data_IF_585884702280
#
_entry.id   IF_585884702280
#
_cell.length_a   1.000
_cell.length_b   1.000
_cell.length_c   1.000
_cell.angle_alpha   90.00
_cell.angle_beta   90.00
_cell.angle_gamma   90.00
#
_symmetry.space_group_name_H-M   'P 1'
#
loop_
_entity.id
_entity.type
_entity.pdbx_description
1 polymer ?
#
# COMPACT_ATOMS: atom_id res chain seq x y z
N UNK A 1 -44.48 -6.47 45.53
CA UNK A 1 -43.79 -5.90 46.33
C UNK A 1 -42.59 -5.32 45.41
N UNK A 2 -42.57 -3.58 45.25
CA UNK A 2 -41.36 -3.66 45.16
C UNK A 2 -40.11 -3.98 44.12
N UNK A 3 -40.03 -3.29 42.27
CA UNK A 3 -39.11 -3.28 41.59
C UNK A 3 -39.10 -3.29 40.46
N UNK A 4 -39.44 -1.90 39.81
CA UNK A 4 -39.19 -1.40 38.74
C UNK A 4 -38.85 0.24 38.51
N UNK A 5 -38.06 0.70 38.43
CA UNK A 5 -37.88 1.94 38.11
C UNK A 5 -37.70 2.35 36.55
N UNK A 6 -38.99 2.91 35.98
CA UNK A 6 -39.13 3.37 34.76
C UNK A 6 -38.70 5.21 34.28
N UNK A 7 -38.01 4.94 33.42
CA UNK A 7 -37.84 6.08 32.58
C UNK A 7 -38.88 7.11 32.27
N UNK A 8 -38.67 8.17 32.47
CA UNK A 8 -39.24 9.72 32.17
C UNK A 8 -38.80 10.18 31.12
N UNK A 9 -39.27 9.96 30.18
CA UNK A 9 -39.95 10.81 28.74
C UNK A 9 -40.21 12.05 29.31
N UNK A 10 -39.82 13.21 28.47
CA UNK A 10 -40.61 14.41 27.89
C UNK A 10 -39.74 14.55 26.77
N UNK A 11 -41.25 14.73 25.74
CA UNK A 11 -41.56 15.21 24.22
C UNK A 11 -39.94 16.17 24.11
N UNK A 12 -39.76 16.00 22.39
CA UNK A 12 -40.25 16.18 21.24
C UNK A 12 -41.12 16.77 20.89
N UNK A 13 -40.42 17.97 20.07
CA UNK A 13 -41.12 18.38 18.71
C UNK A 13 -40.26 18.43 17.97
N UNK A 14 -40.37 17.90 16.73
CA UNK A 14 -41.07 18.00 15.52
C UNK A 14 -40.63 19.16 14.70
N UNK A 15 -40.46 19.36 13.56
CA UNK A 15 -40.05 18.63 12.32
C UNK A 15 -39.64 19.49 11.45
N UNK A 16 -38.28 18.37 10.91
CA UNK A 16 -38.24 18.78 9.11
C UNK A 16 -38.26 19.61 8.25
N UNK A 17 -36.91 19.44 7.92
CA UNK A 17 -36.05 19.97 5.87
C UNK A 17 -35.75 21.23 5.13
N UNK A 18 -34.62 20.62 4.79
CA UNK A 18 -34.28 21.53 3.52
C UNK A 18 -34.30 22.39 3.32
N UNK A 19 -32.40 22.59 2.44
CA UNK A 19 -32.72 23.19 1.23
C UNK A 19 -31.91 25.06 1.26
N UNK A 20 -31.44 25.63 1.41
CA UNK A 20 -31.16 26.33 -0.41
C UNK A 20 -29.29 27.08 -0.54
N UNK A 21 -28.54 26.76 -1.79
CA UNK A 21 -27.70 27.10 -1.63
C UNK A 21 -27.57 28.68 -2.50
N UNK A 22 -26.40 29.24 -2.67
CA UNK A 22 -26.13 30.67 -3.13
C UNK A 22 -26.04 32.22 -2.63
N UNK A 23 -24.33 32.48 -3.16
CA UNK A 23 -24.14 33.57 -3.80
C UNK A 23 -24.65 34.43 -2.74
N UNK A 24 -23.37 35.78 -2.49
CA UNK A 24 -22.96 37.17 -3.33
C UNK A 24 -22.02 37.78 -2.74
N UNK A 25 -20.92 38.17 -3.37
CA UNK A 25 -19.82 39.15 -3.07
C UNK A 25 -20.19 40.88 -2.72
N UNK A 26 -18.98 41.24 -1.82
CA UNK A 26 -19.03 43.30 -1.93
C UNK A 26 -17.48 42.72 -1.91
N UNK A 27 -17.19 43.28 -2.82
CA UNK A 27 -16.58 44.98 -3.34
C UNK A 27 -15.88 45.60 -2.45
N UNK A 28 -14.41 46.04 -2.64
CA UNK A 28 -13.52 46.56 -3.27
C UNK A 28 -13.80 47.63 -3.30
N UNK A 29 -12.66 48.23 -3.12
CA UNK A 29 -11.97 49.86 -3.88
C UNK A 29 -12.48 50.91 -2.89
N UNK A 30 -11.34 51.74 -1.89
CA UNK A 30 -10.57 53.40 -2.30
C UNK A 30 -9.37 53.36 -2.02
N UNK A 31 -8.14 53.77 -2.60
CA UNK A 31 -7.31 54.61 -3.13
C UNK A 31 -6.66 54.86 -2.24
N UNK A 32 -5.14 54.74 -2.79
CA UNK A 32 -3.73 56.01 -2.53
C UNK A 32 -3.71 56.84 -1.41
N UNK A 33 -2.91 56.42 -1.29
CA UNK A 33 -1.82 58.35 -0.91
C UNK A 33 -0.03 58.00 -0.87
N UNK A 34 0.63 58.41 -1.37
CA UNK A 34 2.21 58.33 -1.04
C UNK A 34 3.33 59.00 -0.35
N UNK A 35 4.18 59.03 0.41
CA UNK A 35 4.82 60.05 0.42
C UNK A 35 6.04 59.29 1.74
N UNK A 36 7.00 59.17 1.20
CA UNK A 36 8.61 60.28 1.06
C UNK A 36 8.95 60.83 2.18
N UNK A 37 10.21 60.63 2.77
CA UNK A 37 10.85 61.96 3.05
C UNK A 37 11.05 62.17 4.59
N UNK A 38 12.62 62.05 5.16
CA UNK A 38 14.03 61.47 4.43
C UNK A 38 14.70 61.55 6.06
N UNK A 39 15.70 60.60 5.85
CA UNK A 39 17.06 61.05 6.75
C UNK A 39 17.51 62.18 7.44
N UNK A 40 17.70 62.85 8.93
CA UNK A 40 18.71 63.75 9.01
C UNK A 40 19.50 63.04 10.22
N UNK A 41 20.90 63.26 9.25
CA UNK A 41 22.18 62.55 10.06
C UNK A 41 22.52 64.13 11.39
N UNK A 42 22.81 64.23 11.92
CA UNK A 42 23.57 65.14 13.11
C UNK A 42 24.36 64.74 14.02
N UNK A 43 25.74 65.26 14.08
CA UNK A 43 27.01 64.34 14.58
C UNK A 43 26.27 65.31 16.39
N UNK A 44 27.03 64.44 17.36
CA UNK A 44 28.00 64.92 18.29
C UNK A 44 28.29 64.90 19.92
N UNK A 45 28.74 63.94 20.11
CA UNK A 45 29.71 64.27 21.30
C UNK A 45 29.20 63.94 23.13
N UNK A 46 29.83 63.15 23.82
CA UNK A 46 30.41 63.05 25.26
C UNK A 46 29.19 62.76 26.43
N UNK A 47 29.42 62.11 27.02
CA UNK A 47 29.36 62.59 28.59
C UNK A 47 29.09 61.58 29.42
N UNK A 48 29.47 60.95 29.88
CA UNK A 48 29.05 59.46 31.20
C UNK A 48 28.91 60.78 32.48
N UNK A 49 27.96 60.27 33.74
CA UNK A 49 27.68 60.67 34.88
C UNK A 49 26.53 60.59 35.40
N UNK A 50 25.82 59.24 35.79
CA UNK A 50 25.45 59.39 37.26
C UNK A 50 23.90 59.29 37.83
N UNK A 51 23.43 58.64 37.93
CA UNK A 51 22.41 58.67 38.84
C UNK A 51 22.14 57.25 39.95
N UNK A 52 21.94 56.82 41.22
CA UNK A 52 21.81 55.40 41.48
C UNK A 52 20.78 55.58 41.82
N UNK A 53 19.35 54.66 41.21
CA UNK A 53 18.34 54.01 42.31
C UNK A 53 18.18 52.95 41.49
N UNK A 54 18.83 51.83 42.77
CA UNK A 54 18.21 50.17 42.53
C UNK A 54 18.23 49.71 43.88
N UNK A 55 16.98 49.34 44.37
CA UNK A 55 17.23 49.07 45.90
C UNK A 55 17.79 47.17 45.68
N UNK A 56 18.03 46.87 46.63
CA UNK A 56 18.66 45.42 46.94
C UNK A 56 17.56 44.23 47.44
N UNK A 57 18.03 43.16 47.02
CA UNK A 57 17.43 41.53 46.77
C UNK A 57 17.03 41.15 45.35
N UNK A 58 17.64 40.66 44.85
CA UNK A 58 17.55 39.25 44.41
C UNK A 58 18.95 38.78 43.25
N UNK A 59 19.56 37.36 44.06
CA UNK A 59 20.27 36.25 42.97
C UNK A 59 21.36 37.04 41.86
N UNK A 60 22.55 37.13 42.79
CA UNK A 60 23.75 37.49 41.65
C UNK A 60 23.54 36.15 40.40
N UNK A 61 23.68 37.43 39.54
CA UNK A 61 23.82 36.63 38.25
C UNK A 61 25.18 36.22 37.74
N UNK A 62 25.50 34.70 38.11
CA UNK A 62 26.82 34.40 37.44
C UNK A 62 27.05 34.42 36.29
N UNK A 63 28.44 34.90 36.01
CA UNK A 63 28.91 35.64 34.70
C UNK A 63 28.49 34.70 33.33
N UNK A 64 28.10 35.24 32.44
CA UNK A 64 27.38 34.63 31.18
C UNK A 64 28.84 34.15 30.04
N UNK A 65 30.00 35.31 30.43
CA UNK A 65 31.46 35.31 29.49
C UNK A 65 32.21 35.33 29.83
N UNK A 66 33.26 35.08 29.39
CA UNK A 66 34.64 35.45 29.95
C UNK A 66 34.86 37.46 29.80
N UNK A 67 33.80 38.08 28.58
CA UNK A 67 34.29 39.66 29.02
C UNK A 67 33.69 40.33 30.15
N UNK A 68 32.39 39.66 30.80
CA UNK A 68 31.87 39.79 32.01
C UNK A 68 32.96 39.84 33.05
N UNK A 69 33.60 38.90 32.93
CA UNK A 69 34.71 38.73 34.33
C UNK A 69 36.25 39.85 34.10
N UNK A 70 36.25 40.09 32.80
CA UNK A 70 37.42 40.81 32.35
C UNK A 70 37.73 41.68 33.69
N UNK A 71 38.48 42.35 34.44
CA UNK A 71 39.07 43.37 35.44
C UNK A 71 39.62 44.55 35.00
N UNK A 72 40.25 44.12 33.18
CA UNK A 72 40.44 45.83 33.09
C UNK A 72 42.38 45.47 32.95
N UNK A 73 42.79 44.43 33.70
CA UNK A 73 44.00 44.12 34.06
C UNK A 73 44.55 43.02 32.75
N UNK A 74 45.33 43.81 32.05
CA UNK A 74 46.14 42.60 31.51
C UNK A 74 47.44 41.68 31.53
N UNK A 75 48.12 41.92 33.30
CA UNK A 75 49.44 41.43 33.37
C UNK A 75 48.97 40.23 33.87
N UNK A 76 47.79 40.08 34.75
CA UNK A 76 47.42 39.51 35.41
C UNK A 76 46.60 37.75 34.89
N UNK A 77 46.65 38.57 33.10
CA UNK A 77 45.91 37.25 32.11
C UNK A 77 44.21 37.13 32.78
N UNK A 78 44.48 36.62 31.18
CA UNK A 78 42.74 36.43 31.09
C UNK A 78 41.76 35.88 31.65
N UNK A 79 40.71 36.48 32.64
CA UNK A 79 39.58 36.05 33.08
C UNK A 79 38.53 34.79 32.67
N UNK A 80 38.06 33.73 33.30
CA UNK A 80 37.45 32.98 32.34
C UNK A 80 36.31 32.96 33.70
N UNK A 81 34.84 33.09 32.64
CA UNK A 81 33.46 32.31 33.24
C UNK A 81 33.86 31.46 33.56
N UNK A 82 33.70 31.05 34.73
CA UNK A 82 33.11 29.51 35.11
C UNK A 82 32.94 29.19 36.50
N UNK A 83 31.38 29.33 36.43
CA UNK A 83 30.48 29.31 37.43
C UNK A 83 30.78 28.06 38.23
N UNK A 84 31.46 27.04 38.03
CA UNK A 84 31.57 25.25 38.63
C UNK A 84 32.96 25.68 38.99
N UNK A 85 33.81 26.40 38.88
CA UNK A 85 35.38 26.07 39.02
C UNK A 85 35.34 26.33 40.98
N UNK A 86 36.42 25.87 41.82
CA UNK A 86 36.53 26.15 43.52
C UNK A 86 36.95 26.95 43.39
N UNK A 87 37.74 27.91 42.63
CA UNK A 87 38.46 29.10 42.31
C UNK A 87 37.73 30.50 42.06
N UNK A 88 36.76 30.13 41.62
CA UNK A 88 35.55 31.09 40.58
C UNK A 88 35.47 32.26 41.72
N UNK A 89 34.97 33.32 42.30
CA UNK A 89 34.29 34.35 42.47
C UNK A 89 32.60 34.22 42.74
N UNK A 90 32.22 34.66 43.72
CA UNK A 90 30.44 34.39 44.21
C UNK A 90 30.02 34.42 42.22
N UNK A 91 30.44 36.00 41.72
CA UNK A 91 29.71 35.77 40.40
C UNK A 91 30.50 34.80 39.27
N UNK A 92 30.72 34.05 39.48
CA UNK A 92 31.58 33.01 38.42
C UNK A 92 32.71 32.96 37.82
N UNK A 93 33.19 34.34 37.87
CA UNK A 93 34.69 34.87 37.54
C UNK A 93 35.92 33.73 38.19
N UNK A 94 36.94 33.59 37.38
CA UNK A 94 38.38 32.76 37.71
C UNK A 94 38.85 33.83 37.28
N UNK A 95 39.44 34.40 38.07
CA UNK A 95 41.24 35.52 38.09
C UNK A 95 41.82 34.54 37.01
N UNK A 96 42.82 35.42 36.13
CA UNK A 96 44.44 34.94 35.60
C UNK A 96 45.13 34.07 36.37
N UNK A 97 45.49 33.33 35.87
CA UNK A 97 46.75 32.90 36.33
C UNK A 97 48.35 33.19 36.51
N UNK A 98 48.41 33.59 34.93
CA UNK A 98 49.31 34.16 34.56
C UNK A 98 49.84 35.66 33.89
N UNK A 99 49.94 36.51 34.12
CA UNK A 99 50.57 37.39 33.04
C UNK A 99 51.04 36.54 31.51
N UNK A 100 49.71 37.14 30.36
CA UNK A 100 50.46 37.04 28.59
C UNK A 100 52.07 36.73 28.27
N UNK A 101 52.83 37.54 28.85
CA UNK A 101 53.99 37.63 28.69
C UNK A 101 55.19 36.96 29.37
N UNK A 102 55.78 35.71 28.93
CA UNK A 102 57.05 35.89 28.87
C UNK A 102 57.91 36.21 30.15
N UNK A 103 57.49 37.47 29.67
CA UNK A 103 59.15 38.40 30.24
C UNK A 103 58.14 39.81 30.62
N UNK A 104 58.59 40.88 30.57
CA UNK A 104 58.13 42.31 31.31
C UNK A 104 56.39 42.70 30.84
N UNK A 105 55.96 43.24 31.74
CA UNK A 105 54.65 43.41 30.99
C UNK A 105 54.11 44.82 31.51
N UNK A 106 53.06 45.68 30.59
CA UNK A 106 52.91 46.63 30.57
C UNK A 106 51.34 47.14 30.73
N UNK A 107 51.20 47.00 32.27
CA UNK A 107 49.55 47.66 32.42
C UNK A 107 49.01 48.47 32.07
N UNK A 108 49.75 49.70 31.67
CA UNK A 108 49.33 51.02 31.31
C UNK A 108 48.57 51.12 29.84
N UNK A 109 49.54 50.35 28.70
CA UNK A 109 49.47 50.05 27.40
C UNK A 109 49.19 48.71 27.15
N UNK A 110 48.60 47.91 28.25
CA UNK A 110 48.48 46.43 27.50
C UNK A 110 49.00 45.89 27.09
N UNK A 111 50.34 45.62 26.94
CA UNK A 111 51.40 45.04 26.31
C UNK A 111 52.47 44.41 27.42
N UNK A 112 52.88 43.27 26.19
CA UNK A 112 54.60 43.14 26.36
C UNK A 112 55.67 43.56 25.97
N UNK A 113 56.27 44.40 26.88
CA UNK A 113 57.85 45.18 26.30
C UNK A 113 58.57 44.24 25.46
N UNK A 114 59.27 44.22 24.50
CA UNK A 114 60.19 43.58 23.56
C UNK A 114 59.71 42.25 23.42
N UNK A 115 58.46 41.63 23.14
CA UNK A 115 57.87 40.64 22.66
C UNK A 115 56.49 40.95 21.31
N UNK A 116 56.62 41.59 21.38
CA UNK A 116 55.63 42.80 19.79
C UNK A 116 56.18 43.39 18.59
N UNK A 117 56.49 42.56 17.96
CA UNK A 117 56.93 43.50 16.70
C UNK A 117 56.32 43.81 15.81
N UNK A 118 55.31 43.19 15.36
CA UNK A 118 54.30 43.27 14.74
C UNK A 118 52.85 43.24 15.55
N UNK A 119 52.18 44.03 15.95
CA UNK A 119 50.78 43.61 16.80
C UNK A 119 49.71 42.90 16.22
N UNK A 120 49.67 43.25 14.41
CA UNK A 120 48.32 43.18 13.45
C UNK A 120 49.41 42.47 12.30
N UNK A 121 50.29 41.18 12.57
CA UNK A 121 50.97 40.69 11.33
C UNK A 121 50.27 40.72 9.92
N UNK A 122 48.96 39.91 10.40
CA UNK A 122 48.45 39.59 8.87
C UNK A 122 47.24 40.68 8.19
N UNK A 123 47.37 41.58 9.12
CA UNK A 123 46.48 42.87 8.57
C UNK A 123 44.71 43.19 8.88
N UNK A 124 43.95 42.36 9.34
CA UNK A 124 43.02 42.01 9.68
C UNK A 124 42.32 43.25 10.87
N UNK A 125 43.48 43.98 11.59
CA UNK A 125 42.47 45.06 11.98
C UNK A 125 42.93 44.76 13.86
N UNK A 126 42.93 43.62 13.53
CA UNK A 126 43.04 43.27 15.26
C UNK A 126 44.29 42.81 15.88
N UNK A 127 44.51 43.43 17.41
CA UNK A 127 45.91 42.69 17.54
C UNK A 127 45.77 41.54 18.39
N UNK A 128 47.65 41.04 18.26
CA UNK A 128 47.14 39.51 18.45
C UNK A 128 47.20 39.52 20.16
N UNK A 129 47.03 38.26 20.07
CA UNK A 129 46.85 38.10 22.14
C UNK A 129 48.07 38.33 23.10
N UNK A 130 49.51 37.89 22.07
CA UNK A 130 50.82 38.22 22.62
C UNK A 130 50.84 40.03 22.25
N UNK A 131 50.41 40.59 21.97
CA UNK A 131 50.83 42.26 21.76
C UNK A 131 49.26 42.95 22.66
N UNK A 132 48.48 41.94 23.57
CA UNK A 132 47.51 42.34 24.29
C UNK A 132 45.86 42.59 23.29
N UNK A 133 45.84 42.39 21.97
CA UNK A 133 44.37 42.35 21.57
C UNK A 133 44.07 40.75 21.79
N UNK A 134 43.52 40.52 20.66
CA UNK A 134 42.35 39.30 20.89
C UNK A 134 41.94 38.73 19.91
N UNK A 135 42.96 38.86 18.79
CA UNK A 135 43.17 37.74 17.61
C UNK A 135 44.36 36.47 18.16
N UNK A 136 43.96 35.14 18.08
CA UNK A 136 43.92 33.78 18.32
C UNK A 136 44.95 33.38 17.09
N UNK A 137 45.18 34.20 16.26
CA UNK A 137 46.25 33.78 14.80
C UNK A 137 46.55 34.89 14.03
N UNK A 138 47.35 35.51 14.84
CA UNK A 138 48.38 36.64 13.78
C UNK A 138 49.08 36.64 12.45
N UNK A 139 48.77 35.31 11.85
CA UNK A 139 49.38 34.99 10.87
C UNK A 139 48.60 34.59 9.91
N UNK A 140 46.87 34.77 9.72
CA UNK A 140 45.59 34.24 9.21
C UNK A 140 44.35 35.59 9.59
N UNK A 141 44.60 36.33 8.27
CA UNK A 141 43.77 37.23 8.83
C UNK A 141 42.21 36.68 8.72
N UNK A 142 41.36 35.36 8.49
CA UNK A 142 40.51 34.91 9.26
C UNK A 142 40.37 34.61 10.19
N UNK A 143 41.09 34.55 11.08
CA UNK A 143 41.12 33.73 12.20
C UNK A 143 40.92 35.27 13.98
N UNK A 144 39.85 35.47 13.79
CA UNK A 144 40.01 37.09 14.88
C UNK A 144 38.30 37.24 15.00
N UNK A 145 38.50 37.69 16.43
CA UNK A 145 36.92 37.74 16.97
C UNK A 145 35.80 38.16 16.48
N UNK A 146 35.08 37.50 16.62
CA UNK A 146 33.53 37.76 15.79
C UNK A 146 33.39 37.55 14.11
N UNK A 147 34.72 37.41 13.83
CA UNK A 147 34.78 36.43 12.44
C UNK A 147 33.75 35.75 12.02
N UNK A 148 33.06 35.10 10.64
CA UNK A 148 32.50 34.39 10.52
C UNK A 148 32.53 32.74 10.49
N UNK A 149 32.43 32.45 11.44
CA UNK A 149 33.07 30.35 11.53
C UNK A 149 32.66 29.38 10.36
N UNK A 150 33.77 28.90 9.33
CA UNK A 150 34.13 28.16 8.60
C UNK A 150 33.85 26.55 8.99
N UNK A 151 33.51 25.55 8.76
CA UNK A 151 33.75 23.88 8.88
C UNK A 151 34.44 23.77 7.96
N UNK A 152 35.94 23.69 8.54
CA UNK A 152 36.48 22.73 7.76
C UNK A 152 37.37 21.74 8.97
N UNK A 153 38.28 20.97 7.52
CA UNK A 153 38.90 19.47 8.50
C UNK A 153 40.31 19.83 9.31
N UNK A 154 40.71 20.84 9.22
CA UNK A 154 41.56 21.34 10.08
C UNK A 154 41.60 21.61 11.37
N UNK A 155 40.63 22.16 11.96
CA UNK A 155 39.43 22.52 13.03
C UNK A 155 39.99 24.22 13.20
N UNK A 156 40.27 24.64 12.27
CA UNK A 156 40.76 26.52 12.34
C UNK A 156 39.09 26.88 13.02
N UNK A 157 39.76 27.45 14.65
CA UNK A 157 38.64 28.83 15.31
C UNK A 157 38.84 29.88 14.73
N UNK A 158 37.82 30.17 13.70
CA UNK A 158 38.07 31.76 13.15
C UNK A 158 37.29 32.87 13.54
N UNK A 159 36.43 32.73 14.59
CA UNK A 159 36.31 33.86 15.31
C UNK A 159 36.47 33.87 16.66
N UNK A 160 37.30 32.86 17.27
CA UNK A 160 38.55 33.24 18.87
C UNK A 160 37.74 32.51 19.77
N UNK A 161 36.43 31.91 19.25
CA UNK A 161 35.32 31.42 20.58
C UNK A 161 35.49 30.21 19.90
N UNK A 162 35.94 29.36 20.92
CA UNK A 162 35.94 27.56 20.79
C UNK A 162 34.24 27.39 20.94
N UNK A 163 33.41 27.88 20.98
CA UNK A 163 31.64 27.04 21.85
C UNK A 163 31.46 28.00 20.35
N UNK A 164 31.61 28.68 19.93
CA UNK A 164 30.51 29.21 18.48
C UNK A 164 31.09 27.94 17.32
N UNK A 165 30.22 27.07 16.72
CA UNK A 165 30.61 26.07 15.66
C UNK A 165 29.51 26.23 14.49
N UNK A 166 30.06 26.99 13.55
CA UNK A 166 29.53 26.73 12.35
C UNK A 166 28.16 27.40 11.85
N UNK A 167 27.06 26.86 11.08
CA UNK A 167 25.90 26.86 11.38
C UNK A 167 25.31 25.58 10.98
N UNK A 168 24.23 25.78 11.55
CA UNK A 168 22.77 24.54 11.45
C UNK A 168 22.41 24.63 9.91
N UNK A 169 22.43 23.88 9.22
CA UNK A 169 21.98 24.16 7.30
C UNK A 169 20.84 23.09 7.37
N UNK A 170 20.07 22.28 8.17
CA UNK A 170 19.23 21.76 7.94
C UNK A 170 18.49 21.78 9.14
N UNK A 171 17.96 22.76 10.23
CA UNK A 171 17.52 23.58 11.11
C UNK A 171 16.97 22.62 12.52
N UNK A 172 17.77 21.41 12.71
CA UNK A 172 17.30 20.47 13.85
C UNK A 172 18.14 20.74 15.01
N UNK A 173 18.82 21.77 15.34
CA UNK A 173 19.54 22.19 16.10
C UNK A 173 20.52 21.76 16.79
N UNK A 174 21.50 21.14 16.02
CA UNK A 174 22.93 20.53 15.84
C UNK A 174 23.70 20.79 14.73
N UNK A 175 24.99 21.26 15.24
CA UNK A 175 25.95 21.43 14.24
C UNK A 175 26.69 20.18 13.62
N UNK A 176 26.88 20.20 12.33
CA UNK A 176 28.36 19.32 11.68
C UNK A 176 28.95 18.85 12.35
N UNK A 177 29.35 17.61 12.63
CA UNK A 177 30.98 17.03 12.94
C UNK A 177 31.91 17.46 11.98
N UNK A 178 31.61 17.99 11.36
CA UNK A 178 32.70 18.42 10.00
C UNK A 178 32.84 19.79 10.72
N UNK A 179 32.13 20.62 11.68
CA UNK A 179 32.29 21.81 11.98
C UNK A 179 33.02 21.60 13.15
N UNK A 180 34.34 22.06 13.48
CA UNK A 180 35.48 21.91 14.91
C UNK A 180 36.64 23.29 15.19
N UNK A 181 36.46 23.30 15.93
CA UNK A 181 37.28 24.17 16.86
C UNK A 181 39.06 23.85 17.75
N UNK A 182 39.63 23.57 17.08
CA UNK A 182 41.33 23.66 17.89
C UNK A 182 41.39 23.87 19.18
N UNK A 183 41.47 23.71 20.54
CA UNK A 183 41.78 23.86 21.36
C UNK A 183 42.80 24.16 22.75
N UNK A 184 43.40 24.55 22.97
CA UNK A 184 44.43 23.65 24.25
C UNK A 184 43.81 22.91 24.99
N UNK A 185 42.46 22.65 25.03
CA UNK A 185 42.04 21.59 25.67
C UNK A 185 41.82 20.17 24.76
N UNK A 186 41.33 20.53 23.38
CA UNK A 186 41.73 19.48 22.75
C UNK A 186 40.47 20.24 21.83
N UNK A 187 40.17 19.26 20.33
CA UNK A 187 38.91 19.89 19.67
C UNK A 187 37.72 19.61 20.17
N UNK A 188 37.01 20.94 19.79
CA UNK A 188 35.39 20.91 20.23
C UNK A 188 35.26 20.57 18.50
N UNK A 189 33.89 19.79 18.31
CA UNK A 189 33.02 19.98 17.61
C UNK A 189 31.84 19.96 17.41
N UNK A 190 30.65 20.35 16.28
CA UNK A 190 29.78 19.56 16.35
C UNK A 190 29.21 18.03 16.38
N UNK A 191 27.75 17.77 16.38
CA UNK A 191 27.83 16.11 16.44
C UNK A 191 26.54 15.88 15.68
N UNK A 192 26.27 16.30 14.80
CA UNK A 192 25.61 16.06 13.71
C UNK A 192 26.34 15.73 12.49
N UNK A 193 25.80 14.27 11.99
CA UNK A 193 26.74 13.46 11.02
C UNK A 193 26.28 13.57 10.01
N UNK A 194 25.02 14.11 9.54
CA UNK A 194 24.36 14.90 8.05
C UNK A 194 23.81 16.23 8.23
N UNK A 195 24.39 16.95 8.81
CA UNK A 195 24.17 18.74 8.09
C UNK A 195 22.89 19.08 7.07
N UNK A 196 22.34 17.68 6.05
CA UNK A 196 21.48 18.31 5.23
C UNK A 196 20.31 17.48 5.93
N UNK A 197 20.05 16.47 7.08
CA UNK A 197 18.89 16.05 6.94
C UNK A 197 18.47 15.99 8.17
N UNK A 198 17.47 16.83 8.57
CA UNK A 198 17.23 16.93 10.34
C UNK A 198 16.23 15.60 11.08
N UNK A 199 16.43 14.50 9.97
CA UNK A 199 16.34 13.94 10.61
C UNK A 199 17.42 12.76 11.36
N UNK A 200 18.61 12.94 11.21
CA UNK A 200 20.17 12.76 11.37
C UNK A 200 20.78 13.22 12.38
N UNK A 201 20.42 13.33 13.92
CA UNK A 201 21.47 14.14 14.63
C UNK A 201 21.15 13.54 15.93
N UNK A 202 21.90 13.54 17.37
CA UNK A 202 22.53 12.66 18.36
C UNK A 202 21.02 12.31 19.08
N UNK A 203 20.56 10.93 19.34
CA UNK A 203 19.03 10.75 20.00
C UNK A 203 18.26 10.36 18.72
N UNK A 204 18.12 10.87 17.69
CA UNK A 204 17.10 10.50 16.64
C UNK A 204 16.79 9.13 17.23
N UNK A 205 15.63 8.60 15.97
CA UNK A 205 15.06 7.25 16.38
C UNK A 205 15.81 6.86 14.48
N UNK A 206 16.82 5.84 14.64
CA UNK A 206 17.01 4.97 13.47
C UNK A 206 15.68 4.65 12.64
N UNK A 207 15.84 4.93 11.62
CA UNK A 207 14.74 4.53 10.60
C UNK A 207 15.56 3.20 9.84
N UNK A 208 14.70 1.66 9.43
CA UNK A 208 15.65 1.21 8.12
C UNK A 208 16.05 1.50 6.77
N UNK A 209 16.89 2.75 6.84
CA UNK A 209 16.89 3.64 5.81
C UNK A 209 18.62 3.30 5.39
N UNK A 210 19.62 2.57 6.23
CA UNK A 210 20.75 2.73 6.05
C UNK A 210 22.00 4.07 6.06
N UNK A 211 21.09 4.73 6.78
CA UNK A 211 21.68 5.63 7.45
C UNK A 211 22.13 5.80 8.96
N UNK A 212 23.09 6.42 9.75
CA UNK A 212 23.07 6.25 11.13
C UNK A 212 22.34 8.09 10.88
N UNK A 213 20.84 7.39 11.65
CA UNK A 213 20.06 8.78 11.97
C UNK A 213 20.76 9.28 13.51
N UNK A 214 20.68 8.90 14.40
CA UNK A 214 20.96 9.33 15.78
C UNK A 214 22.11 9.30 15.97
N UNK A 215 23.60 9.73 15.16
CA UNK A 215 24.68 9.78 15.12
C UNK A 215 25.93 8.91 16.24
N UNK A 216 25.43 7.90 16.37
CA UNK A 216 26.22 7.05 16.96
C UNK A 216 26.76 6.05 16.62
N UNK A 217 27.39 6.14 15.29
CA UNK A 217 27.90 5.74 14.41
C UNK A 217 27.59 4.09 14.28
N UNK A 218 26.66 3.66 14.38
CA UNK A 218 25.93 2.53 14.42
C UNK A 218 24.65 2.78 13.14
N UNK A 219 23.95 1.88 12.53
CA UNK A 219 23.64 2.15 11.64
C UNK A 219 22.36 1.20 11.47
N UNK A 220 20.88 1.60 11.16
CA UNK A 220 19.57 1.25 11.49
C UNK A 220 19.66 0.35 12.81
N UNK A 221 20.35 0.46 14.33
CA UNK A 221 20.64 -0.69 14.93
C UNK A 221 19.26 -0.94 15.92
N UNK A 222 18.64 0.39 15.91
CA UNK A 222 17.24 0.68 16.87
C UNK A 222 16.14 0.32 16.04
N UNK A 223 16.15 0.65 14.44
CA UNK A 223 15.26 0.38 13.70
C UNK A 223 14.89 -1.08 13.43
N UNK A 224 13.19 -1.23 13.29
CA UNK A 224 12.71 -2.37 13.36
C UNK A 224 11.46 -2.29 12.42
N UNK A 225 11.37 -2.87 11.01
CA UNK A 225 10.52 -3.53 10.41
C UNK A 225 9.89 -4.56 10.82
N UNK A 226 8.78 -4.54 11.06
CA UNK A 226 8.04 -6.01 11.21
C UNK A 226 7.55 -6.84 9.96
N UNK A 227 8.06 -8.04 9.88
CA UNK A 227 7.93 -9.12 8.71
C UNK A 227 7.69 -10.55 9.56
N UNK A 228 6.26 -10.90 8.60
CA UNK A 228 5.54 -11.82 8.48
C UNK A 228 5.81 -12.88 7.64
N UNK A 229 5.66 -13.98 8.00
CA UNK A 229 6.15 -15.59 7.37
C UNK A 229 5.73 -15.65 6.21
N UNK A 230 6.07 -15.38 5.05
CA UNK A 230 5.30 -15.75 3.69
C UNK A 230 6.22 -16.88 2.64
N UNK A 231 4.81 -17.98 3.57
CA UNK A 231 5.86 -19.21 2.69
C UNK A 231 5.54 -19.81 0.81
N UNK A 232 3.95 -19.56 0.59
CA UNK A 232 3.68 -19.04 -0.51
C UNK A 232 4.49 -18.31 -1.77
N UNK A 233 4.74 -17.15 -1.42
CA UNK A 233 5.54 -16.33 -1.83
C UNK A 233 4.71 -15.53 -2.93
N UNK A 234 3.47 -15.20 -2.30
CA UNK A 234 2.56 -14.21 -2.95
C UNK A 234 3.07 -12.84 -2.59
N UNK A 235 3.59 -12.56 -1.10
CA UNK A 235 4.30 -11.02 -0.94
C UNK A 235 3.50 -10.38 0.43
N UNK A 236 2.41 -11.27 0.61
CA UNK A 236 1.84 -11.12 2.45
C UNK A 236 2.48 -12.14 3.27
N UNK A 237 2.57 -12.06 4.13
CA UNK A 237 2.53 -12.52 4.92
C UNK A 237 1.28 -13.41 5.99
N UNK A 238 1.76 -14.36 6.59
CA UNK A 238 0.53 -15.14 7.85
C UNK A 238 0.09 -14.03 8.57
N UNK A 239 -0.88 -13.50 9.07
CA UNK A 239 -1.79 -12.80 9.65
C UNK A 239 -1.41 -13.44 11.11
N UNK A 240 -1.22 -12.21 12.21
CA UNK A 240 -0.36 -12.67 13.14
C UNK A 240 -2.25 -13.07 14.04
N UNK A 241 -2.07 -13.68 14.71
CA UNK A 241 -3.33 -14.24 15.42
C UNK A 241 -2.92 -15.29 16.90
N UNK A 242 -3.87 -15.58 17.57
CA UNK A 242 -3.75 -16.29 19.02
C UNK A 242 -3.55 -17.96 18.07
N UNK A 243 -3.74 -18.08 17.43
CA UNK A 243 -4.01 -19.53 16.68
C UNK A 243 -2.24 -19.72 15.85
N UNK A 244 -1.88 -19.07 15.93
CA UNK A 244 -0.48 -18.68 14.68
C UNK A 244 1.04 -19.44 15.80
N UNK A 245 1.36 -20.82 15.02
CA UNK A 245 2.94 -21.48 16.10
C UNK A 245 3.81 -20.29 16.05
N UNK A 246 4.68 -20.71 17.43
CA UNK A 246 5.97 -19.69 17.54
C UNK A 246 7.49 -19.32 16.76
N UNK A 247 7.08 -20.62 15.72
CA UNK A 247 8.08 -20.58 14.58
C UNK A 247 7.28 -19.42 13.64
N UNK A 248 6.18 -19.16 13.42
CA UNK A 248 5.51 -18.42 12.32
C UNK A 248 4.93 -16.89 12.83
N UNK A 249 5.53 -16.37 14.05
CA UNK A 249 5.39 -15.14 14.64
C UNK A 249 6.02 -14.11 14.13
N UNK A 250 5.44 -13.08 14.10
CA UNK A 250 6.09 -12.00 12.89
C UNK A 250 7.93 -11.63 14.05
N UNK A 251 8.79 -11.46 12.97
CA UNK A 251 9.98 -11.21 13.72
C UNK A 251 10.48 -9.66 13.42
N UNK A 252 11.34 -9.17 14.03
CA UNK A 252 11.81 -7.88 13.60
C UNK A 252 13.01 -8.02 13.31
N UNK A 253 13.51 -6.90 11.56
CA UNK A 253 14.55 -6.80 11.39
C UNK A 253 14.76 -5.82 10.66
N UNK A 254 15.87 -4.95 9.93
CA UNK A 254 15.94 -3.76 9.29
C UNK A 254 15.82 -4.83 7.40
N UNK A 255 16.56 -5.86 7.26
CA UNK A 255 16.39 -5.97 6.16
C UNK A 255 15.86 -7.24 5.99
N UNK A 256 14.57 -7.48 4.73
CA UNK A 256 13.62 -8.44 5.24
C UNK A 256 14.61 -9.95 5.08
N UNK A 257 13.97 -10.86 5.85
CA UNK A 257 14.59 -12.03 5.85
C UNK A 257 13.92 -12.77 4.53
N UNK A 258 14.44 -13.63 4.10
CA UNK A 258 14.34 -14.44 2.83
C UNK A 258 12.80 -15.65 3.53
N UNK A 259 11.87 -15.40 2.97
CA UNK A 259 10.41 -16.46 3.58
C UNK A 259 9.77 -15.43 3.80
N UNK A 260 9.99 -14.58 4.09
CA UNK A 260 9.32 -13.12 4.77
C UNK A 260 8.76 -12.28 4.10
N UNK A 261 7.25 -11.27 4.23
CA UNK A 261 6.81 -10.74 3.63
C UNK A 261 6.99 -9.21 4.47
N UNK A 262 6.26 -8.39 4.17
CA UNK A 262 5.88 -6.89 4.82
C UNK A 262 4.91 -6.60 5.40
N UNK A 263 4.09 -7.16 4.26
CA UNK A 263 2.39 -6.73 4.49
C UNK A 263 1.70 -8.23 5.09
N UNK A 264 0.92 -8.15 6.71
CA UNK A 264 0.49 -8.87 7.05
C UNK A 264 -1.15 -9.30 6.34
N UNK A 265 -1.71 -11.10 6.60
CA UNK A 265 -2.96 -10.69 6.70
C UNK A 265 -3.79 -11.67 5.92
N UNK A 266 -2.29 -12.51 5.39
CA UNK A 266 -2.65 -13.90 4.42
C UNK A 266 -3.20 -14.71 5.39
N UNK A 267 -4.29 -15.55 4.99
CA UNK A 267 -5.29 -16.33 5.82
C UNK A 267 -4.75 -17.82 5.86
N UNK A 268 -3.86 -18.23 4.46
CA UNK A 268 -3.78 -19.43 4.16
C UNK A 268 -2.13 -19.03 3.65
N UNK A 269 -1.23 -19.26 4.02
CA UNK A 269 0.29 -19.37 3.82
C UNK A 269 0.62 -20.33 2.87
N UNK A 270 -0.31 -21.30 2.39
CA UNK A 270 0.38 -22.34 1.44
C UNK A 270 -0.77 -22.11 0.22
N UNK A 271 -1.16 -21.17 0.06
CA UNK A 271 -1.68 -20.89 -1.09
C UNK A 271 -1.25 -19.16 -1.42
N UNK A 272 -0.75 -19.26 -2.75
CA UNK A 272 -0.22 -17.98 -3.58
C UNK A 272 -1.69 -17.30 -3.99
N UNK A 273 -2.72 -17.55 -3.77
CA UNK A 273 -4.15 -17.13 -4.39
C UNK A 273 -4.75 -16.44 -3.63
N UNK A 274 -4.45 -17.06 -2.33
CA UNK A 274 -5.15 -16.97 -0.83
C UNK A 274 -4.54 -15.37 -0.76
N UNK A 275 -5.10 -14.28 -0.17
CA UNK A 275 -4.41 -13.47 0.36
C UNK A 275 -5.50 -12.27 0.19
N UNK A 276 -5.05 -10.65 0.69
CA UNK A 276 -5.81 -9.60 1.18
C UNK A 276 -6.02 -9.13 -0.20
N UNK A 277 -7.46 -9.20 -0.54
CA UNK A 277 -7.75 -8.61 -2.04
C UNK A 277 -7.49 -9.64 -3.22
N UNK A 278 -6.69 -10.79 -2.80
CA UNK A 278 -7.24 -12.06 -3.64
C UNK A 278 -8.78 -12.01 -4.70
N UNK A 279 -8.40 -12.84 -5.75
CA UNK A 279 -9.51 -13.01 -6.86
C UNK A 279 -10.66 -14.49 -6.21
N UNK A 280 -11.53 -13.64 -5.53
CA UNK A 280 -12.84 -14.52 -5.00
C UNK A 280 -12.99 -14.86 -6.47
N UNK A 281 -13.40 -16.80 -5.53
CA UNK A 281 -13.60 -18.04 -6.61
C UNK A 281 -14.54 -18.64 -5.92
N UNK A 282 -16.07 -19.26 -6.78
CA UNK A 282 -17.00 -19.95 -5.87
C UNK A 282 -16.50 -21.71 -5.57
N UNK A 283 -14.99 -21.51 -6.07
CA UNK A 283 -14.29 -23.07 -6.07
C UNK A 283 -14.93 -23.97 -5.24
N UNK A 284 -14.80 -25.21 -5.34
CA UNK A 284 -15.46 -26.01 -4.97
C UNK A 284 -15.52 -26.45 -2.93
N UNK A 285 -14.68 -25.68 -2.27
CA UNK A 285 -14.35 -25.98 -0.90
C UNK A 285 -14.74 -24.80 0.00
N UNK A 286 -15.46 -23.98 -0.47
CA UNK A 286 -15.79 -22.49 0.72
C UNK A 286 -14.70 -21.86 0.50
N UNK A 287 -13.27 -21.39 0.14
CA UNK A 287 -12.10 -20.63 0.89
C UNK A 287 -13.06 -19.21 0.92
N UNK A 288 -11.79 -18.53 1.29
CA UNK A 288 -11.88 -17.24 1.38
C UNK A 288 -10.92 -16.60 0.49
N UNK A 289 -10.89 -16.47 -1.03
CA UNK A 289 -9.51 -16.24 -1.13
C UNK A 289 -9.10 -14.66 -1.53
N UNK A 290 -10.02 -14.00 -0.83
CA UNK A 290 -9.15 -12.63 -0.65
C UNK A 290 -9.30 -11.91 0.94
N UNK A 291 -8.97 -12.82 2.08
CA UNK A 291 -9.07 -12.65 3.71
C UNK A 291 -9.78 -11.95 4.37
N UNK A 292 -11.46 -11.63 3.78
CA UNK A 292 -12.05 -10.42 4.12
C UNK A 292 -12.91 -11.11 4.93
N UNK A 293 -13.14 -12.55 5.04
CA UNK A 293 -13.82 -13.07 5.84
C UNK A 293 -15.38 -13.47 5.79
N UNK A 294 -15.26 -13.58 4.26
CA UNK A 294 -16.57 -13.59 3.83
C UNK A 294 -16.25 -14.60 2.64
N UNK A 295 -16.75 -15.74 2.49
CA UNK A 295 -16.79 -17.20 1.59
C UNK A 295 -18.22 -16.81 -0.05
N UNK A 296 -17.40 -17.28 -0.64
CA UNK A 296 -18.23 -17.69 -1.95
C UNK A 296 -18.98 -16.24 -1.87
N UNK A 297 -19.16 -15.07 -1.83
CA UNK A 297 -19.20 -13.84 -2.01
C UNK A 297 -20.00 -13.63 -3.40
N UNK A 298 -21.32 -13.35 -3.81
CA UNK A 298 -21.69 -13.01 -4.43
C UNK A 298 -22.87 -11.62 -4.86
N UNK A 299 -23.54 -11.65 -5.73
CA UNK A 299 -24.48 -10.48 -6.30
C UNK A 299 -24.38 -9.07 -5.96
N UNK A 300 -25.29 -8.27 -5.40
CA UNK A 300 -25.59 -6.87 -5.43
C UNK A 300 -25.20 -6.78 -4.21
N UNK A 301 -24.51 -6.25 -4.07
CA UNK A 301 -23.58 -5.55 -2.71
C UNK A 301 -22.74 -6.60 -1.69
N UNK A 302 -21.99 -7.46 -2.63
CA UNK A 302 -21.10 -8.32 -2.24
C UNK A 302 -19.54 -7.20 -2.43
N UNK A 303 -19.08 -7.31 -1.45
CA UNK A 303 -17.53 -6.45 -1.71
C UNK A 303 -16.50 -6.85 -2.74
N UNK A 304 -16.53 -8.08 -2.99
CA UNK A 304 -15.31 -8.41 -3.71
C UNK A 304 -16.10 -9.73 -4.39
N UNK A 305 -16.62 -9.51 -5.92
CA UNK A 305 -17.75 -10.89 -6.17
C UNK A 305 -17.09 -11.72 -7.02
N UNK A 306 -17.51 -13.40 -6.38
CA UNK A 306 -16.81 -14.44 -6.92
C UNK A 306 -16.17 -14.38 -8.62
N UNK A 307 -15.57 -14.56 -9.70
CA UNK A 307 -15.91 -14.33 -10.99
C UNK A 307 -16.10 -15.37 -11.88
N UNK A 308 -15.94 -16.49 -11.08
CA UNK A 308 -16.41 -18.01 -11.34
C UNK A 308 -17.52 -18.48 -11.25
N UNK A 309 -18.82 -17.75 -10.57
CA UNK A 309 -20.28 -17.67 -10.74
C UNK A 309 -20.82 -19.32 -11.87
N UNK A 310 -21.35 -20.03 -10.29
CA UNK A 310 -22.52 -21.21 -11.31
C UNK A 310 -23.57 -21.19 -11.97
N UNK A 311 -23.87 -21.57 -12.98
CA UNK A 311 -25.38 -21.21 -13.84
C UNK A 311 -26.35 -22.47 -13.46
N UNK A 312 -27.25 -22.24 -12.60
CA UNK A 312 -28.31 -23.62 -12.36
C UNK A 312 -29.03 -23.14 -13.03
N UNK A 313 -29.92 -24.30 -13.98
CA UNK A 313 -31.24 -24.70 -14.42
C UNK A 313 -32.10 -25.34 -13.22
N UNK A 314 -33.63 -24.99 -13.31
CA UNK A 314 -34.19 -25.47 -12.27
C UNK A 314 -34.44 -26.85 -12.74
N UNK A 315 -34.51 -28.03 -11.80
CA UNK A 315 -34.74 -29.45 -12.49
C UNK A 315 -36.37 -30.07 -11.66
N UNK A 316 -37.52 -30.01 -11.56
CA UNK A 316 -38.47 -29.84 -10.77
C UNK A 316 -38.53 -31.56 -11.00
N UNK A 317 -38.65 -31.92 -12.25
CA UNK A 317 -39.01 -33.44 -12.12
C UNK A 317 -37.65 -34.24 -11.60
N UNK A 318 -36.32 -33.88 -11.28
CA UNK A 318 -35.87 -34.79 -10.89
C UNK A 318 -34.47 -35.44 -11.59
N UNK A 319 -34.25 -35.39 -12.93
CA UNK A 319 -33.64 -36.28 -13.92
C UNK A 319 -32.38 -35.96 -14.37
N UNK A 320 -31.85 -35.02 -13.40
CA UNK A 320 -30.43 -34.21 -13.72
C UNK A 320 -30.27 -33.19 -14.53
N UNK A 321 -31.27 -32.90 -15.66
CA UNK A 321 -31.18 -31.67 -16.59
C UNK A 321 -32.25 -30.85 -15.97
N UNK A 322 -32.03 -29.55 -16.44
CA UNK A 322 -32.85 -28.34 -16.06
C UNK A 322 -33.22 -27.32 -16.73
N UNK A 323 -34.08 -26.61 -16.82
CA UNK A 323 -34.82 -25.74 -17.98
C UNK A 323 -34.19 -24.77 -18.11
N UNK A 324 -33.88 -24.39 -19.57
CA UNK A 324 -33.26 -23.71 -19.93
C UNK A 324 -33.29 -21.94 -19.61
N UNK A 325 -34.49 -21.76 -19.39
CA UNK A 325 -35.23 -20.27 -19.23
C UNK A 325 -35.23 -20.30 -18.18
N UNK A 326 -35.22 -21.00 -16.84
CA UNK A 326 -35.19 -20.81 -15.28
C UNK A 326 -34.24 -20.95 -14.76
N UNK A 327 -33.19 -20.46 -14.87
CA UNK A 327 -31.70 -19.88 -14.64
C UNK A 327 -31.75 -19.44 -13.06
N UNK A 328 -30.63 -19.42 -12.70
CA UNK A 328 -30.13 -18.96 -11.12
C UNK A 328 -28.88 -19.43 -11.40
N UNK A 329 -27.90 -18.01 -11.25
CA UNK A 329 -26.19 -17.65 -11.07
C UNK A 329 -26.37 -17.57 -9.59
N UNK A 330 -25.20 -18.77 -9.10
CA UNK A 330 -24.89 -18.61 -7.64
C UNK A 330 -23.48 -19.30 -7.33
N UNK A 331 -22.72 -19.31 -6.12
CA UNK A 331 -21.56 -20.23 -6.35
C UNK A 331 -22.37 -21.50 -5.55
N UNK A 332 -23.45 -21.70 -4.94
CA UNK A 332 -23.93 -22.83 -4.03
C UNK A 332 -25.65 -22.91 -5.11
N UNK A 333 -25.50 -24.41 -5.25
CA UNK A 333 -26.79 -24.72 -5.54
C UNK A 333 -28.13 -24.23 -4.79
N UNK A 334 -29.38 -23.06 -5.17
CA UNK A 334 -30.22 -22.88 -4.99
C UNK A 334 -30.87 -23.29 -3.87
N UNK A 335 -31.92 -23.20 -2.67
CA UNK A 335 -32.74 -24.46 -2.36
C UNK A 335 -34.20 -24.36 -3.64
N UNK A 336 -34.20 -26.09 -3.84
CA UNK A 336 -35.03 -26.64 -4.04
C UNK A 336 -33.97 -27.98 -4.87
N UNK A 337 -34.34 -28.19 -6.04
CA UNK A 337 -33.64 -29.22 -7.48
C UNK A 337 -33.43 -28.67 -8.47
N UNK A 338 -31.93 -28.09 -8.43
CA UNK A 338 -31.13 -28.00 -9.82
C UNK A 338 -30.05 -28.20 -10.29
N UNK A 339 -30.13 -28.36 -11.50
CA UNK A 339 -28.79 -29.19 -12.06
C UNK A 339 -28.00 -28.17 -12.89
N UNK A 340 -27.12 -28.30 -12.88
CA UNK A 340 -25.89 -27.50 -13.58
C UNK A 340 -26.03 -27.75 -15.24
N UNK A 341 -26.81 -29.48 -15.68
CA UNK A 341 -26.82 -29.46 -16.85
C UNK A 341 -28.17 -29.12 -17.53
N UNK A 342 -28.29 -27.87 -18.45
CA UNK A 342 -28.98 -27.35 -19.24
C UNK A 342 -29.68 -28.36 -20.47
N UNK A 343 -30.88 -27.99 -20.79
CA UNK A 343 -31.66 -28.82 -21.64
C UNK A 343 -32.74 -29.01 -21.95
N UNK A 344 -33.19 -29.10 -20.81
CA UNK A 344 -35.02 -29.94 -20.19
C UNK A 344 -35.61 -28.97 -20.88
N UNK A 345 -36.50 -29.24 -21.97
CA UNK A 345 -38.05 -28.21 -22.43
C UNK A 345 -38.78 -28.33 -21.26
N UNK A 346 -38.66 -29.71 -20.96
CA UNK A 346 -39.96 -30.54 -20.28
C UNK A 346 -39.75 -31.37 -18.96
N UNK A 347 -39.43 -29.74 -17.80
CA UNK A 347 -38.99 -29.81 -16.31
C UNK A 347 -40.20 -30.63 -15.63
N UNK A 348 -41.39 -30.87 -16.21
CA UNK A 348 -42.11 -31.76 -15.43
C UNK A 348 -42.41 -32.76 -15.67
N UNK A 349 -41.30 -33.51 -16.56
CA UNK A 349 -41.56 -35.08 -17.05
C UNK A 349 -40.43 -35.75 -16.75
N UNK A 350 -39.71 -36.47 -16.34
CA UNK A 350 -37.93 -37.19 -15.96
C UNK A 350 -37.88 -37.91 -17.05
N UNK A 351 -38.93 -38.17 -17.66
CA UNK A 351 -38.57 -38.64 -18.90
C UNK A 351 -37.96 -38.39 -20.44
N UNK A 352 -38.53 -37.03 -20.09
CA UNK A 352 -38.14 -36.34 -21.50
C UNK A 352 -36.77 -35.27 -20.78
N UNK A 353 -35.57 -35.59 -21.29
CA UNK A 353 -34.31 -34.85 -21.09
C UNK A 353 -33.23 -35.63 -21.94
N UNK A 354 -32.49 -34.35 -22.79
CA UNK A 354 -31.36 -35.14 -23.21
C UNK A 354 -30.57 -36.57 -23.26
N UNK A 355 -30.97 -37.42 -22.05
CA UNK A 355 -30.61 -38.28 -21.83
C UNK A 355 -31.64 -39.99 -21.72
N UNK A 356 -32.48 -39.38 -22.37
CA UNK A 356 -33.85 -39.75 -22.28
C UNK A 356 -34.76 -40.88 -23.48
N UNK A 357 -34.60 -42.03 -22.58
CA UNK A 357 -35.36 -42.94 -23.97
C UNK A 357 -36.21 -41.89 -24.93
N UNK A 358 -37.17 -41.38 -24.48
CA UNK A 358 -38.33 -41.01 -25.60
C UNK A 358 -37.54 -39.56 -25.96
N UNK A 359 -36.57 -39.20 -26.06
CA UNK A 359 -36.08 -38.30 -26.73
C UNK A 359 -35.50 -38.98 -28.48
N UNK A 360 -35.69 -40.47 -28.36
CA UNK A 360 -35.47 -41.21 -29.29
C UNK A 360 -36.51 -42.37 -29.83
N UNK A 361 -37.40 -41.77 -29.04
CA UNK A 361 -39.13 -42.59 -29.37
C UNK A 361 -39.87 -42.03 -30.46
N UNK A 362 -40.07 -42.42 -31.81
CA UNK A 362 -40.90 -41.48 -32.76
C UNK A 362 -42.52 -41.00 -32.57
N UNK A 363 -43.28 -40.63 -32.73
CA UNK A 363 -44.52 -40.11 -32.19
C UNK A 363 -44.80 -40.02 -33.98
N UNK A 364 -46.25 -40.76 -33.82
CA UNK A 364 -47.07 -40.82 -34.60
C UNK A 364 -48.65 -39.82 -34.33
N UNK A 365 -49.26 -39.30 -34.89
CA UNK A 365 -50.88 -38.83 -34.73
C UNK A 365 -51.64 -39.53 -33.73
N UNK A 366 -52.29 -38.80 -33.64
CA UNK A 366 -52.62 -40.16 -32.02
C UNK A 366 -54.04 -40.79 -33.30
N UNK A 367 -54.36 -39.96 -34.05
CA UNK A 367 -55.34 -40.41 -35.16
C UNK A 367 -55.06 -39.50 -36.51
N UNK A 368 -55.47 -40.18 -37.53
CA UNK A 368 -55.93 -39.46 -39.55
C UNK A 368 -57.50 -39.75 -39.59
N UNK A 369 -57.93 -38.12 -40.13
CA UNK A 369 -58.81 -37.78 -40.44
C UNK A 369 -58.85 -38.39 -42.00
N UNK A 370 -59.29 -39.21 -42.47
CA UNK A 370 -60.18 -39.64 -43.95
C UNK A 370 -60.74 -39.91 -44.35
N UNK A 371 -61.62 -38.41 -44.81
CA UNK A 371 -63.08 -38.20 -45.07
C UNK A 371 -63.32 -38.39 -43.66
N UNK A 372 -65.14 -38.82 -43.18
CA UNK A 372 -65.41 -38.94 -42.84
C UNK A 372 -65.21 -40.19 -41.41
N UNK A 373 -63.61 -40.91 -41.59
CA UNK A 373 -63.35 -41.45 -40.59
C UNK A 373 -61.99 -41.52 -40.20
N UNK A 374 -62.11 -41.21 -38.79
CA UNK A 374 -61.42 -41.09 -37.51
C UNK A 374 -60.50 -42.73 -37.15
N UNK A 375 -59.22 -42.61 -38.07
CA UNK A 375 -58.50 -44.01 -37.42
C UNK A 375 -57.51 -43.76 -36.73
N UNK A 376 -57.21 -44.42 -35.41
CA UNK A 376 -55.94 -43.91 -34.30
C UNK A 376 -54.73 -44.71 -34.70
N UNK A 377 -54.00 -44.16 -34.50
CA UNK A 377 -52.58 -44.21 -35.02
C UNK A 377 -51.62 -44.65 -33.93
N UNK A 378 -50.87 -45.77 -34.13
CA UNK A 378 -49.89 -45.42 -33.13
C UNK A 378 -48.23 -45.69 -33.60
N UNK A 379 -47.21 -45.73 -33.07
CA UNK A 379 -45.64 -46.13 -33.42
C UNK A 379 -45.54 -47.28 -33.49
N UNK A 380 -45.19 -48.52 -33.97
CA UNK A 380 -45.13 -49.75 -33.94
C UNK A 380 -43.87 -49.97 -34.36
N UNK A 381 -42.86 -51.17 -34.09
CA UNK A 381 -41.40 -51.91 -35.01
C UNK A 381 -42.18 -52.42 -35.41
N UNK A 382 -41.62 -52.17 -37.00
CA UNK A 382 -42.11 -53.55 -38.12
C UNK A 382 -40.80 -53.81 -39.23
N UNK A 383 -40.17 -54.88 -38.63
CA UNK A 383 -39.30 -55.15 -39.86
C UNK A 383 -37.93 -54.62 -39.20
N UNK A 384 -38.01 -54.08 -37.97
CA UNK A 384 -36.76 -53.50 -37.20
C UNK A 384 -36.64 -51.43 -37.71
N UNK A 385 -37.90 -50.74 -38.49
CA UNK A 385 -37.93 -50.10 -38.33
C UNK A 385 -38.87 -49.24 -37.86
N UNK A 386 -39.27 -47.98 -37.01
CA UNK A 386 -39.96 -47.45 -36.80
C UNK A 386 -41.41 -47.19 -37.49
N UNK A 387 -42.21 -47.57 -38.12
CA UNK A 387 -43.62 -46.95 -38.58
C UNK A 387 -45.06 -46.64 -37.94
N UNK A 388 -45.08 -45.64 -38.55
CA UNK A 388 -46.92 -45.25 -37.84
C UNK A 388 -47.97 -46.21 -38.12
N UNK A 389 -48.78 -46.99 -37.71
CA UNK A 389 -49.39 -47.89 -38.25
C UNK A 389 -51.03 -47.90 -37.38
N UNK A 390 -52.29 -48.25 -38.21
CA UNK A 390 -52.97 -48.20 -37.49
C UNK A 390 -53.12 -48.84 -36.33
N UNK A 391 -53.89 -48.45 -35.26
CA UNK A 391 -53.81 -49.02 -34.24
C UNK A 391 -54.91 -50.52 -33.91
N UNK A 392 -55.55 -50.33 -34.85
CA UNK A 392 -56.06 -52.24 -34.71
C UNK A 392 -55.21 -53.17 -35.45
N UNK A 393 -54.19 -52.36 -36.13
CA UNK A 393 -54.08 -53.50 -37.32
C UNK A 393 -51.90 -53.48 -37.03
N UNK A 394 -51.54 -53.29 -36.84
CA UNK A 394 -49.95 -52.73 -36.26
C UNK A 394 -50.02 -52.93 -37.79
N UNK A 395 -48.41 -53.70 -37.63
CA UNK A 395 -47.64 -53.57 -38.55
C UNK A 395 -48.31 -54.52 -40.60
N UNK A 396 -49.02 -54.78 -40.10
CA UNK A 396 -50.43 -55.42 -41.52
C UNK A 396 -50.81 -53.74 -42.32
N UNK A 397 -50.74 -52.89 -41.04
CA UNK A 397 -51.18 -51.83 -42.04
C UNK A 397 -50.45 -50.36 -41.77
N UNK A 398 -49.33 -50.02 -42.15
CA UNK A 398 -48.43 -49.09 -42.22
C UNK A 398 -49.42 -47.46 -42.89
N UNK A 399 -49.25 -46.74 -42.01
CA UNK A 399 -49.63 -45.66 -42.83
C UNK A 399 -48.35 -44.85 -43.44
N UNK A 400 -48.88 -44.51 -44.67
CA UNK A 400 -48.27 -44.17 -46.10
C UNK A 400 -48.06 -42.58 -45.83
N UNK A 401 -47.30 -41.75 -45.34
CA UNK A 401 -47.04 -40.50 -45.32
C UNK A 401 -47.04 -39.80 -44.03
N UNK A 402 -47.08 -40.69 -42.91
CA UNK A 402 -46.92 -40.07 -41.51
C UNK A 402 -45.67 -39.85 -41.30
N UNK A 403 -45.34 -38.19 -41.11
CA UNK A 403 -43.94 -38.10 -40.97
C UNK A 403 -43.32 -38.13 -39.44
N UNK A 404 -42.45 -38.86 -38.53
CA UNK A 404 -41.67 -39.04 -37.65
C UNK A 404 -41.99 -37.46 -36.97
N UNK A 405 -42.55 -37.37 -35.93
CA UNK A 405 -42.10 -36.18 -35.10
C UNK A 405 -41.38 -36.73 -34.00
N UNK A 406 -40.38 -36.04 -34.56
CA UNK A 406 -39.22 -36.35 -33.43
C UNK A 406 -38.89 -34.95 -32.49
N UNK A 407 -39.74 -35.26 -31.67
CA UNK A 407 -39.66 -33.54 -30.45
C UNK A 407 -38.89 -33.62 -29.19
N UNK A 408 -37.94 -33.61 -29.74
CA UNK A 408 -36.90 -32.33 -28.61
C UNK A 408 -36.48 -31.49 -29.23
N UNK A 409 -36.59 -30.46 -28.86
CA UNK A 409 -36.22 -29.17 -28.98
C UNK A 409 -35.21 -28.76 -27.77
N UNK A 410 -33.72 -29.05 -28.52
CA UNK A 410 -32.84 -29.02 -28.05
C UNK A 410 -32.38 -28.12 -26.99
N UNK A 411 -32.71 -26.75 -27.35
CA UNK A 411 -32.74 -24.88 -27.17
C UNK A 411 -33.87 -24.37 -27.02
N UNK A 412 -34.82 -25.20 -26.78
CA UNK A 412 -36.33 -24.86 -25.83
C UNK A 412 -36.68 -23.63 -26.65
N UNK A 413 -36.54 -23.28 -28.23
CA UNK A 413 -36.57 -21.97 -28.93
C UNK A 413 -38.31 -22.35 -29.71
N UNK A 414 -38.63 -23.48 -29.17
CA UNK A 414 -40.20 -23.43 -29.56
C UNK A 414 -40.15 -24.12 -31.41
N UNK A 415 -39.07 -24.38 -31.94
CA UNK A 415 -39.13 -24.93 -33.11
C UNK A 415 -38.27 -26.78 -32.90
N UNK A 416 -39.37 -27.71 -33.17
CA UNK A 416 -38.89 -28.72 -33.33
C UNK A 416 -38.27 -29.31 -34.48
N UNK A 417 -36.71 -29.78 -34.58
CA UNK A 417 -35.82 -29.67 -35.39
C UNK A 417 -35.33 -31.02 -35.67
N UNK A 418 -36.25 -31.74 -36.82
CA UNK A 418 -35.86 -33.14 -37.38
C UNK A 418 -34.32 -33.02 -37.18
N UNK A 419 -33.20 -34.14 -36.35
CA UNK A 419 -31.85 -33.97 -37.10
C UNK A 419 -32.20 -34.53 -39.03
N UNK A 420 -31.34 -33.44 -39.56
CA UNK A 420 -31.94 -33.93 -41.27
C UNK A 420 -31.38 -35.10 -41.18
N UNK A 421 -32.69 -35.43 -41.85
CA UNK A 421 -32.64 -36.64 -42.37
C UNK A 421 -31.80 -37.41 -42.95
N UNK A 422 -31.31 -38.28 -42.05
CA UNK A 422 -30.36 -39.01 -42.52
C UNK A 422 -29.77 -40.50 -41.05
N UNK A 423 -29.99 -41.63 -41.83
CA UNK A 423 -29.65 -42.70 -41.28
C UNK A 423 -31.16 -43.41 -40.25
N UNK A 424 -31.76 -44.19 -41.38
CA UNK A 424 -32.04 -45.57 -41.16
C UNK A 424 -31.57 -45.88 -42.91
N UNK A 425 -30.53 -46.50 -43.00
CA UNK A 425 -30.35 -47.67 -44.06
C UNK A 425 -29.29 -48.11 -43.51
N UNK A 426 -29.35 -49.53 -43.29
CA UNK A 426 -28.69 -50.81 -42.84
C UNK A 426 -27.58 -51.19 -44.00
N UNK A 427 -27.35 -50.30 -44.42
CA UNK A 427 -26.39 -51.51 -45.52
C UNK A 427 -25.08 -50.53 -46.09
N UNK A 428 -24.36 -50.04 -45.17
CA UNK A 428 -23.10 -49.03 -45.15
C UNK A 428 -22.22 -48.50 -44.66
N UNK A 429 -22.00 -49.12 -43.21
CA UNK A 429 -20.39 -49.13 -42.65
C UNK A 429 -19.83 -47.82 -42.47
N UNK A 430 -20.13 -46.24 -42.49
CA UNK A 430 -19.72 -45.27 -42.44
C UNK A 430 -20.71 -44.04 -42.28
N UNK A 431 -20.84 -43.68 -40.83
CA UNK A 431 -21.84 -41.88 -40.61
C UNK A 431 -20.47 -41.19 -40.98
N UNK A 432 -20.40 -39.91 -41.72
CA UNK A 432 -20.27 -39.23 -41.49
C UNK A 432 -21.38 -37.79 -42.04
N UNK A 433 -21.16 -36.55 -41.50
CA UNK A 433 -21.88 -35.55 -42.02
C UNK A 433 -20.68 -34.18 -41.86
N UNK A 434 -20.75 -34.14 -42.84
CA UNK A 434 -19.72 -32.46 -43.25
C UNK A 434 -20.73 -31.61 -43.22
N UNK A 435 -20.44 -30.08 -42.27
CA UNK A 435 -21.37 -29.10 -42.83
C UNK A 435 -20.16 -28.88 -44.06
N UNK A 436 -21.68 -28.03 -45.18
CA UNK A 436 -20.84 -27.59 -46.45
C UNK A 436 -20.80 -25.74 -46.31
N UNK A 437 -19.14 -25.58 -46.04
CA UNK A 437 -18.73 -24.31 -46.31
C UNK A 437 -18.16 -23.51 -46.18
N UNK A 438 -16.81 -22.97 -45.89
CA UNK A 438 -15.67 -23.58 -46.79
C UNK A 438 -14.86 -24.07 -45.39
N UNK A 439 -14.54 -25.31 -45.41
CA UNK A 439 -13.11 -25.77 -44.89
C UNK A 439 -11.79 -25.37 -45.91
N UNK A 440 -10.34 -24.34 -45.64
CA UNK A 440 -9.58 -24.80 -46.70
C UNK A 440 -8.97 -25.84 -45.97
N UNK A 441 -8.67 -26.46 -46.99
CA UNK A 441 -7.77 -27.69 -47.07
C UNK A 441 -6.05 -27.56 -46.54
N UNK A 442 -5.87 -27.52 -45.25
CA UNK A 442 -4.10 -27.89 -45.64
C UNK A 442 -3.82 -29.43 -44.85
N UNK A 443 -3.43 -29.95 -44.73
CA UNK A 443 -3.09 -31.13 -44.43
C UNK A 443 -1.86 -30.97 -43.46
N UNK A 444 -2.07 -30.76 -41.96
CA UNK A 444 -1.12 -31.21 -41.19
C UNK A 444 -1.93 -30.46 -39.74
N UNK A 445 -2.92 -31.23 -38.70
CA UNK A 445 -3.20 -31.17 -37.78
C UNK A 445 -3.83 -32.49 -37.17
N UNK A 446 -2.41 -32.11 -35.45
CA UNK A 446 -2.87 -33.37 -34.78
C UNK A 446 -4.62 -32.88 -33.89
N UNK A 447 -5.14 -34.21 -33.77
CA UNK A 447 -6.82 -34.17 -33.69
C UNK A 447 -7.37 -33.54 -33.16
N UNK A 448 -9.21 -32.41 -33.62
CA UNK A 448 -9.45 -32.16 -32.62
C UNK A 448 -11.17 -32.85 -32.62
N UNK A 449 -11.90 -33.60 -31.71
CA UNK A 449 -12.93 -33.46 -31.11
C UNK A 449 -13.10 -33.17 -29.92
N UNK A 450 -13.81 -31.86 -30.15
CA UNK A 450 -14.49 -31.03 -28.62
C UNK A 450 -14.50 -29.56 -29.32
N UNK A 451 -15.87 -29.48 -28.82
CA UNK A 451 -16.43 -27.92 -28.96
C UNK A 451 -16.67 -27.96 -27.81
N UNK A 452 -15.85 -26.54 -27.85
CA UNK A 452 -15.68 -25.42 -26.82
C UNK A 452 -17.10 -24.28 -27.05
N UNK A 453 -18.25 -24.55 -26.00
CA UNK A 453 -18.78 -23.13 -25.83
C UNK A 453 -18.41 -22.07 -25.23
N UNK A 454 -18.01 -21.10 -25.86
CA UNK A 454 -17.21 -19.70 -25.34
C UNK A 454 -17.59 -19.51 -24.10
N UNK A 455 -16.78 -19.22 -23.08
CA UNK A 455 -16.67 -19.58 -21.66
C UNK A 455 -16.23 -18.89 -20.59
N UNK A 456 -15.15 -20.05 -20.72
CA UNK A 456 -13.74 -19.49 -19.85
C UNK A 456 -12.49 -20.41 -20.59
N UNK A 457 -11.88 -19.06 -20.11
CA UNK A 457 -9.85 -19.28 -19.96
C UNK A 457 -9.31 -20.14 -19.43
N UNK A 458 -8.43 -21.04 -19.50
CA UNK A 458 -6.68 -21.07 -19.99
C UNK A 458 -6.89 -22.49 -20.21
N UNK A 459 -6.39 -22.80 -21.55
CA UNK A 459 -5.64 -24.33 -21.77
C UNK A 459 -4.52 -23.43 -22.94
N UNK A 460 -3.15 -23.77 -22.86
CA UNK A 460 -1.95 -22.99 -23.94
C UNK A 460 -1.31 -24.03 -24.47
N UNK A 461 -1.75 -23.69 -25.65
CA UNK A 461 -0.78 -25.08 -26.57
C UNK A 461 0.87 -24.74 -26.40
N UNK A 462 1.61 -25.39 -26.01
CA UNK A 462 3.05 -25.01 -26.42
C UNK A 462 3.59 -26.24 -27.15
N UNK A 463 3.92 -25.83 -28.10
CA UNK A 463 4.43 -27.18 -29.17
C UNK A 463 3.48 -28.11 -29.33
N UNK A 464 3.53 -29.21 -29.45
CA UNK A 464 3.03 -30.62 -29.43
C UNK A 464 1.92 -31.06 -28.34
N UNK A 465 2.27 -30.52 -27.28
CA UNK A 465 1.56 -30.76 -26.01
C UNK A 465 1.04 -29.34 -25.25
N UNK A 466 -0.63 -29.96 -24.85
CA UNK A 466 -1.37 -28.87 -24.13
C UNK A 466 -1.00 -28.62 -22.94
N UNK A 467 -0.38 -27.85 -22.14
CA UNK A 467 -0.22 -27.56 -20.85
C UNK A 467 -0.83 -26.64 -20.27
N UNK A 468 -1.40 -26.88 -18.38
CA UNK A 468 -2.23 -26.61 -18.10
C UNK A 468 -1.92 -24.93 -17.69
N UNK A 469 -2.67 -24.07 -17.56
CA UNK A 469 -2.40 -23.06 -16.21
C UNK A 469 -3.14 -22.91 -15.28
N UNK A 470 -1.92 -23.20 -14.48
CA UNK A 470 -2.64 -23.13 -12.59
C UNK A 470 -2.88 -24.83 -12.11
N UNK A 471 -2.45 -24.53 -10.68
CA UNK A 471 -2.29 -25.72 -9.80
C UNK A 471 -3.90 -25.98 -9.00
N UNK A 472 -4.55 -26.91 -9.94
CA UNK A 472 -5.69 -27.83 -9.59
C UNK A 472 -5.58 -29.03 -10.17
N UNK A 473 -4.70 -30.04 -9.45
CA UNK A 473 -4.51 -31.65 -9.50
C UNK A 473 -5.66 -32.09 -10.05
N UNK A 474 -5.00 -32.73 -11.24
CA UNK A 474 -5.12 -34.42 -12.47
C UNK A 474 -6.78 -34.39 -11.91
N UNK A 475 -7.61 -33.92 -12.74
CA UNK A 475 -8.82 -34.95 -13.52
C UNK A 475 -10.10 -33.90 -14.59
N UNK A 476 -9.16 -33.05 -15.07
CA UNK A 476 -10.11 -32.27 -16.34
C UNK A 476 -9.20 -32.21 -17.59
N UNK A 477 -9.40 -33.29 -18.17
CA UNK A 477 -8.62 -33.41 -19.25
C UNK A 477 -8.49 -35.02 -20.04
N UNK A 478 -9.66 -35.73 -20.04
CA UNK A 478 -9.73 -36.94 -20.93
C UNK A 478 -11.10 -36.81 -21.58
#
# INVERSE_FOLDING_TARGET
>A
MASRGTRTRCKHERNFLLRCRWLVRRMAAMRRVYRWIPFVLLLAACGDDGNPTASPEDGGVSCASNLECDDGLFCNGAETCDPADPAASPLGCVAGEAPPCAGACDETADTCPGGCTDPDMDRDGVDSVACGGDDCDDADPNRFPGNAEVCDEAGHDEDCDPTTLGFDLDGDGFVSTRCCNVTDAGMVCGEDCDDLSRGAYPGATDACNGADDDCDGAVDEEATLTFYRDADGDGFGLADGPDVGESDRPIQACERPDGYAVIPGDCDDSSEITHPGGTERCAPLGLDEDCDGAVDEFGEGATSPAVDLITYYRDRDRDGWGKVDDVRVSCAPPAGSWSIFPGDCRDDLAQVNPDGDYARLPACPDYLETGDTVVPVRAERCGGTWVCVESDAGCARPVPGASFEAWWDMNCDGEVRSPPSGCIDESDGTCGFSFGGPMLQSENACGTGSGTYAGTTACTRIGEECVENGTLGALACR
#
